data_IF_612052316098
#
_entry.id   IF_612052316098
#
_cell.length_a   1.000
_cell.length_b   1.000
_cell.length_c   1.000
_cell.angle_alpha   90.00
_cell.angle_beta   90.00
_cell.angle_gamma   90.00
#
_symmetry.space_group_name_H-M   'P 1'
#
loop_
_entity.id
_entity.type
_entity.pdbx_description
1 polymer ?
#
# COMPACT_ATOMS: atom_id res chain seq x y z
N UNK A 1 -22.14 -1.24 -43.00
CA UNK A 1 -22.34 0.08 -43.00
C UNK A 1 -22.76 0.38 -41.39
N UNK A 2 -21.56 0.84 -40.69
CA UNK A 2 -21.39 1.07 -39.46
C UNK A 2 -22.16 1.65 -38.55
N UNK A 3 -23.02 1.80 -37.64
CA UNK A 3 -23.46 2.58 -36.56
C UNK A 3 -22.85 2.47 -35.35
N UNK A 4 -22.92 3.85 -34.98
CA UNK A 4 -21.81 4.37 -34.22
C UNK A 4 -21.83 4.28 -32.70
N UNK A 5 -21.59 3.94 -31.49
CA UNK A 5 -21.06 4.40 -29.91
C UNK A 5 -22.27 5.48 -29.89
N UNK A 6 -23.42 4.87 -28.33
CA UNK A 6 -23.53 5.62 -27.63
C UNK A 6 -24.35 5.01 -26.64
N UNK A 7 -23.04 3.74 -25.26
CA UNK A 7 -23.29 3.69 -24.22
C UNK A 7 -23.28 4.75 -23.48
N UNK A 8 -24.41 5.51 -22.81
CA UNK A 8 -23.65 7.14 -21.50
C UNK A 8 -23.30 6.47 -20.60
N UNK A 9 -21.56 6.51 -20.89
CA UNK A 9 -20.79 6.61 -19.32
C UNK A 9 -21.37 7.98 -18.88
N UNK A 10 -21.57 7.35 -17.52
CA UNK A 10 -21.55 8.23 -16.55
C UNK A 10 -20.25 8.28 -16.18
N UNK A 11 -19.85 9.64 -16.13
CA UNK A 11 -18.32 9.87 -15.82
C UNK A 11 -18.10 9.43 -14.31
N UNK A 12 -17.99 8.16 -13.91
CA UNK A 12 -17.26 7.91 -12.90
C UNK A 12 -16.64 8.94 -12.15
N UNK A 13 -17.85 9.48 -11.04
CA UNK A 13 -17.42 10.28 -9.95
C UNK A 13 -16.40 9.35 -9.20
N UNK A 14 -15.14 9.81 -9.41
CA UNK A 14 -14.24 9.42 -8.19
C UNK A 14 -15.11 10.15 -7.23
N UNK A 15 -15.34 10.12 -6.23
CA UNK A 15 -15.56 10.64 -5.06
C UNK A 15 -14.16 11.25 -4.81
N UNK A 16 -13.86 12.33 -4.65
CA UNK A 16 -12.59 13.24 -4.48
C UNK A 16 -12.69 12.53 -2.54
N UNK A 17 -12.57 11.74 -2.34
CA UNK A 17 -12.28 11.32 -0.34
C UNK A 17 -11.12 12.57 -0.14
N UNK A 18 -11.33 13.61 0.30
CA UNK A 18 -11.07 14.73 1.04
C UNK A 18 -10.12 13.67 1.94
N UNK A 19 -9.10 13.25 1.36
CA UNK A 19 -8.04 11.82 2.50
C UNK A 19 -7.13 13.18 2.79
N UNK A 20 -7.30 13.58 4.53
CA UNK A 20 -6.78 14.78 4.98
C UNK A 20 -6.01 13.61 5.79
N UNK A 21 -4.89 14.21 5.58
CA UNK A 21 -3.65 13.36 6.64
C UNK A 21 -4.29 13.68 7.95
N UNK A 22 -4.37 12.38 8.77
CA UNK A 22 -4.80 12.24 9.98
C UNK A 22 -4.03 11.82 11.14
N UNK A 23 -3.20 12.01 10.73
CA UNK A 23 -2.12 12.02 11.99
C UNK A 23 -0.76 13.23 11.66
N UNK A 24 -0.63 13.24 13.47
CA UNK A 24 0.25 14.56 13.41
C UNK A 24 1.85 14.09 13.06
N UNK A 25 2.61 15.42 13.68
CA UNK A 25 3.97 15.07 13.20
C UNK A 25 5.01 14.25 14.20
N UNK A 26 3.89 13.80 15.21
CA UNK A 26 4.99 12.79 15.98
C UNK A 26 4.92 11.74 15.87
N UNK A 27 3.14 11.37 15.19
CA UNK A 27 2.84 10.23 14.64
C UNK A 27 3.20 9.81 13.55
N UNK A 28 3.61 10.82 12.52
CA UNK A 28 4.23 10.84 11.28
C UNK A 28 5.88 10.35 11.32
N UNK A 29 6.53 10.80 12.84
CA UNK A 29 7.81 10.73 12.94
C UNK A 29 8.06 8.88 13.15
N UNK A 30 6.69 8.71 14.25
CA UNK A 30 6.75 7.25 14.84
C UNK A 30 7.06 6.89 13.33
N UNK A 31 6.11 6.34 13.13
CA UNK A 31 5.92 5.87 11.91
C UNK A 31 6.99 5.56 10.70
N UNK A 32 7.46 6.98 10.44
CA UNK A 32 8.47 7.24 9.96
C UNK A 32 10.06 6.23 10.76
N UNK A 33 10.41 6.28 11.90
CA UNK A 33 10.95 5.27 12.69
C UNK A 33 10.89 3.81 12.42
N UNK A 34 9.34 3.36 12.45
CA UNK A 34 9.35 1.89 12.54
C UNK A 34 9.39 1.42 11.10
N UNK A 35 9.39 2.44 10.09
CA UNK A 35 10.03 1.76 8.39
C UNK A 35 11.66 1.83 8.68
N UNK A 36 12.33 3.02 9.12
CA UNK A 36 13.68 3.10 8.80
C UNK A 36 14.43 1.71 9.74
N UNK A 37 13.80 1.61 10.40
CA UNK A 37 14.29 0.50 11.99
C UNK A 37 14.42 -1.22 10.99
N UNK A 38 13.46 -1.12 10.23
CA UNK A 38 13.32 -2.13 9.01
C UNK A 38 14.17 -2.16 7.96
N UNK A 39 14.49 -1.39 7.30
CA UNK A 39 15.11 -0.86 6.18
C UNK A 39 16.49 -1.37 6.25
N UNK A 40 17.08 -1.99 5.20
CA UNK A 40 18.21 -2.26 4.73
C UNK A 40 18.86 -3.50 5.66
N UNK A 41 17.62 -4.11 6.18
CA UNK A 41 18.27 -5.43 7.10
C UNK A 41 18.39 -6.80 6.30
N UNK A 42 17.78 -7.21 5.03
CA UNK A 42 17.72 -8.25 4.46
C UNK A 42 16.72 -7.64 3.06
N UNK A 43 16.54 -8.27 1.80
CA UNK A 43 16.26 -7.50 0.35
C UNK A 43 14.75 -7.97 0.63
N UNK A 44 14.82 -8.95 1.13
CA UNK A 44 13.09 -9.36 1.34
C UNK A 44 12.53 -8.31 2.43
N UNK A 45 13.23 -7.81 3.52
CA UNK A 45 12.45 -6.96 4.56
C UNK A 45 12.51 -5.92 3.98
N UNK A 46 12.80 -5.62 2.44
CA UNK A 46 13.38 -3.94 1.98
C UNK A 46 11.81 -4.47 1.35
N UNK A 47 11.41 -5.18 0.45
CA UNK A 47 10.39 -5.78 -0.59
C UNK A 47 9.40 -5.80 0.64
N UNK A 48 9.09 -6.48 1.69
CA UNK A 48 7.67 -6.06 2.67
C UNK A 48 7.97 -4.79 2.74
N UNK A 49 8.68 -4.13 3.23
CA UNK A 49 8.43 -2.46 3.43
C UNK A 49 8.10 -2.00 2.46
N UNK A 50 8.60 -1.94 1.25
CA UNK A 50 7.73 -1.17 -0.31
C UNK A 50 6.55 -1.72 -0.28
N UNK A 51 5.99 -2.83 -0.45
CA UNK A 51 4.75 -3.50 -0.61
C UNK A 51 3.74 -2.70 0.45
N UNK A 52 3.77 -2.50 1.74
CA UNK A 52 3.24 -1.49 2.65
C UNK A 52 3.34 -0.23 2.45
N UNK A 53 4.41 0.16 1.73
CA UNK A 53 4.22 2.06 1.71
C UNK A 53 3.50 1.64 0.18
N UNK A 54 3.70 1.06 -0.74
CA UNK A 54 2.73 1.26 -1.97
C UNK A 54 1.36 0.83 -1.55
N UNK A 55 1.31 -0.04 -0.29
CA UNK A 55 -0.40 -0.07 -0.18
C UNK A 55 -1.31 1.27 0.23
N UNK A 56 -0.35 1.42 1.70
CA UNK A 56 -0.97 2.01 2.99
C UNK A 56 -0.55 3.64 2.95
N UNK A 57 0.81 3.88 1.77
CA UNK A 57 1.04 5.33 2.36
C UNK A 57 0.55 6.10 0.55
N UNK A 58 1.38 4.96 -0.43
CA UNK A 58 0.76 5.36 -1.87
C UNK A 58 -0.67 5.66 -2.02
N UNK A 59 -1.20 4.12 -1.04
CA UNK A 59 -2.35 4.53 -1.88
C UNK A 59 -2.65 3.42 -3.49
N UNK A 60 -2.12 2.61 -3.60
CA UNK A 60 -1.73 2.40 -4.48
C UNK A 60 -2.89 0.79 -4.36
N UNK A 61 -3.82 0.74 -5.60
CA UNK A 61 -4.29 -0.52 -5.57
C UNK A 61 -3.95 -2.01 -5.61
N UNK A 62 -4.39 -3.51 -5.58
CA UNK A 62 -3.96 -4.94 -5.84
C UNK A 62 -3.04 -4.79 -7.24
N UNK A 63 -3.90 -4.41 -8.22
CA UNK A 63 -3.53 -4.19 -9.83
C UNK A 63 -2.33 -3.85 -10.14
N UNK A 64 -2.09 -2.22 -9.19
CA UNK A 64 -1.13 -1.34 -9.90
C UNK A 64 0.10 -1.47 -9.14
N UNK A 65 0.00 -2.64 -8.04
CA UNK A 65 1.29 -2.89 -7.40
C UNK A 65 1.85 -4.33 -8.31
N UNK A 66 1.52 -4.84 -9.37
CA UNK A 66 2.38 -5.65 -10.25
C UNK A 66 3.30 -5.09 -10.77
N UNK A 67 4.61 -5.82 -10.59
CA UNK A 67 5.45 -5.73 -11.52
C UNK A 67 5.75 -7.25 -12.62
N UNK A 68 6.77 -7.06 -13.53
CA UNK A 68 7.44 -7.91 -14.63
C UNK A 68 7.55 -9.49 -13.44
N UNK A 69 8.33 -9.04 -12.01
CA UNK A 69 8.54 -9.89 -11.07
C UNK A 69 8.08 -10.01 -9.61
N UNK A 70 7.13 -9.38 -9.55
CA UNK A 70 5.85 -9.05 -8.64
C UNK A 70 4.28 -9.33 -8.91
N UNK A 71 3.95 -10.46 -8.88
CA UNK A 71 1.85 -10.98 -9.23
C UNK A 71 1.41 -10.31 -7.93
N UNK A 72 -0.12 -9.97 -8.57
CA UNK A 72 -0.60 -10.14 -7.68
C UNK A 72 -1.08 -10.50 -6.26
N UNK A 73 -0.66 -11.50 -6.37
CA UNK A 73 -0.37 -12.85 -5.19
C UNK A 73 0.70 -12.59 -4.29
N UNK A 74 1.90 -11.96 -4.76
CA UNK A 74 2.83 -11.85 -4.09
C UNK A 74 2.89 -10.53 -3.58
N UNK A 75 2.24 -9.66 -4.13
CA UNK A 75 2.10 -8.46 -3.44
C UNK A 75 1.54 -8.52 -2.71
N UNK A 76 0.05 -9.46 -2.18
CA UNK A 76 -0.72 -9.46 -1.16
C UNK A 76 0.50 -10.28 -0.10
N UNK A 77 0.44 -11.17 -0.39
CA UNK A 77 2.04 -11.60 0.91
C UNK A 77 2.98 -10.90 1.31
N UNK A 78 3.80 -9.64 0.53
CA UNK A 78 4.62 -9.04 0.76
C UNK A 78 4.10 -8.19 1.60
N UNK A 79 2.82 -7.41 1.67
CA UNK A 79 1.81 -6.97 2.93
C UNK A 79 1.85 -7.40 3.65
N UNK A 80 1.35 -8.52 3.80
CA UNK A 80 1.29 -9.70 5.02
C UNK A 80 2.50 -10.09 5.65
N UNK A 81 3.46 -10.39 4.91
CA UNK A 81 4.68 -10.35 5.86
C UNK A 81 5.18 -9.61 6.42
N UNK A 82 5.23 -8.32 5.79
CA UNK A 82 5.82 -7.33 5.88
C UNK A 82 4.41 -6.51 7.74
N UNK A 83 3.47 -6.86 7.34
CA UNK A 83 2.99 -6.41 8.85
C UNK A 83 2.93 -7.40 9.36
N UNK A 84 3.16 -8.26 9.63
CA UNK A 84 3.40 -9.66 10.44
C UNK A 84 5.03 -9.31 11.31
N UNK A 85 5.76 -8.86 10.60
CA UNK A 85 6.97 -8.76 10.92
C UNK A 85 7.10 -7.50 11.50
N UNK A 86 5.95 -6.47 11.31
CA UNK A 86 5.94 -4.97 12.44
C UNK A 86 5.29 -5.61 13.54
N UNK A 87 4.25 -6.23 13.40
CA UNK A 87 3.43 -7.04 14.58
C UNK A 87 4.65 -7.45 15.72
N UNK A 88 5.49 -8.42 15.00
CA UNK A 88 6.26 -9.15 16.17
C UNK A 88 7.11 -7.95 16.71
N UNK A 89 7.47 -7.06 16.21
CA UNK A 89 8.39 -6.16 16.78
C UNK A 89 8.19 -4.89 17.22
N UNK A 90 6.69 -4.37 17.28
CA UNK A 90 5.90 -3.54 17.71
C UNK A 90 4.47 -4.06 17.73
N UNK A 91 4.00 -4.79 19.34
CA UNK A 91 3.19 -5.36 19.44
C UNK A 91 1.91 -4.50 19.72
N UNK A 92 2.15 -2.87 19.36
CA UNK A 92 0.94 -2.19 18.45
C UNK A 92 0.44 -2.36 17.50
N UNK A 93 1.32 -2.79 17.03
CA UNK A 93 0.88 -3.14 15.34
C UNK A 93 -0.19 -4.46 15.21
N UNK A 94 -1.45 -4.14 15.19
CA UNK A 94 -2.89 -5.13 15.25
C UNK A 94 -2.91 -5.91 13.62
N UNK A 95 -2.76 -6.82 13.65
CA UNK A 95 -2.82 -7.94 12.34
C UNK A 95 -4.38 -7.59 12.07
N UNK A 96 -4.81 -7.17 10.52
CA UNK A 96 -5.86 -6.98 10.25
C UNK A 96 -5.97 -8.40 9.10
#
# INVERSE_FOLDING_TARGET
>A
MASYFTSEVEPFRKSKSKVVCQIDDNEARAVQRLVLDLMGRSEIMDDWMDAIVDRYFRGLSWSEMVTPERTQADARQDVKCGLAVLHCRYGFVELK
#
